data_IF_572361824105
#
_entry.id   IF_572361824105
#
_cell.length_a   1.000
_cell.length_b   1.000
_cell.length_c   1.000
_cell.angle_alpha   90.00
_cell.angle_beta   90.00
_cell.angle_gamma   90.00
#
_symmetry.space_group_name_H-M   'P 1'
#
loop_
_entity.id
_entity.type
_entity.pdbx_description
1 polymer ?
#
# COMPACT_ATOMS: atom_id res chain seq x y z
N UNK A 1 -17.02 -13.13 -14.95
CA UNK A 1 -17.89 -12.60 -16.27
C UNK A 1 -17.10 -11.76 -17.28
N UNK A 2 -15.76 -11.86 -18.02
CA UNK A 2 -15.30 -11.37 -18.71
C UNK A 2 -15.47 -9.67 -19.29
N UNK A 3 -16.16 -9.28 -18.67
CA UNK A 3 -16.61 -7.44 -19.42
C UNK A 3 -15.84 -6.79 -20.24
N UNK A 4 -15.64 -7.06 -21.93
CA UNK A 4 -15.39 -6.46 -22.41
C UNK A 4 -15.52 -4.74 -22.81
N UNK A 5 -14.47 -4.02 -22.06
CA UNK A 5 -14.25 -2.86 -21.88
C UNK A 5 -14.71 -1.90 -23.35
N UNK A 6 -14.12 -2.37 -24.07
CA UNK A 6 -14.48 -2.55 -25.86
C UNK A 6 -15.01 -2.35 -26.19
N UNK A 7 -16.53 -3.08 -25.87
CA UNK A 7 -17.93 -3.09 -26.73
C UNK A 7 -19.16 -2.41 -25.52
N UNK A 8 -20.39 -2.26 -26.08
CA UNK A 8 -21.55 -1.77 -25.14
C UNK A 8 -21.46 0.06 -24.91
N UNK A 9 -22.13 0.66 -24.05
CA UNK A 9 -22.41 1.35 -24.08
C UNK A 9 -21.82 1.84 -22.59
N UNK A 10 -21.39 3.62 -23.06
CA UNK A 10 -19.82 3.87 -22.35
C UNK A 10 -20.12 4.30 -21.24
N UNK A 11 -21.63 4.68 -21.20
CA UNK A 11 -22.46 5.38 -19.91
C UNK A 11 -22.24 4.18 -18.66
N UNK A 12 -23.22 3.03 -18.93
CA UNK A 12 -23.21 1.69 -18.60
C UNK A 12 -21.60 1.15 -18.06
N UNK A 13 -20.41 1.12 -18.96
CA UNK A 13 -19.37 0.49 -18.60
C UNK A 13 -18.90 1.69 -17.53
N UNK A 14 -18.46 2.78 -17.79
CA UNK A 14 -18.13 3.71 -16.77
C UNK A 14 -18.74 3.57 -15.25
N UNK A 15 -20.08 3.55 -15.44
CA UNK A 15 -20.77 3.83 -13.93
C UNK A 15 -20.19 1.90 -13.60
N UNK A 16 -19.90 0.91 -13.94
CA UNK A 16 -19.50 -0.43 -13.82
C UNK A 16 -18.65 -0.37 -13.34
N UNK A 17 -17.50 0.28 -14.03
CA UNK A 17 -15.83 0.22 -13.29
C UNK A 17 -15.90 1.15 -12.14
N UNK A 18 -16.24 2.44 -12.13
CA UNK A 18 -15.85 3.63 -11.29
C UNK A 18 -16.89 3.49 -9.94
N UNK A 19 -17.96 2.81 -10.02
CA UNK A 19 -19.03 2.61 -8.50
C UNK A 19 -18.35 1.44 -7.65
N UNK A 20 -17.74 0.42 -8.16
CA UNK A 20 -17.17 -0.69 -7.54
C UNK A 20 -15.66 0.00 -7.41
N UNK A 21 -14.67 0.86 -7.90
CA UNK A 21 -13.99 1.54 -7.52
C UNK A 21 -13.87 2.21 -6.39
N UNK A 22 -14.44 3.13 -6.68
CA UNK A 22 -14.95 4.58 -6.07
C UNK A 22 -15.26 3.75 -3.90
N UNK A 23 -16.41 3.09 -4.33
CA UNK A 23 -16.12 1.90 -3.34
C UNK A 23 -14.88 1.49 -2.44
N UNK A 24 -13.60 1.11 -3.40
CA UNK A 24 -13.01 0.36 -2.91
C UNK A 24 -12.02 1.65 -2.35
N UNK A 25 -11.59 2.14 -3.17
CA UNK A 25 -10.64 3.23 -2.37
C UNK A 25 -11.63 4.49 -1.63
N UNK A 26 -12.74 4.11 -0.77
CA UNK A 26 -13.09 4.35 0.29
C UNK A 26 -13.11 3.70 1.65
N UNK A 27 -12.91 2.52 1.16
CA UNK A 27 -12.51 1.45 2.19
C UNK A 27 -10.98 1.32 2.37
N UNK A 28 -10.14 1.70 1.38
CA UNK A 28 -8.75 1.57 1.74
C UNK A 28 -8.35 2.85 2.43
N UNK A 29 -9.31 4.03 2.15
CA UNK A 29 -9.00 5.61 3.01
C UNK A 29 -9.37 4.90 4.09
N UNK A 30 -10.40 4.14 4.93
CA UNK A 30 -11.07 4.04 5.80
C UNK A 30 -9.92 3.34 7.00
N UNK A 31 -9.24 2.46 6.02
CA UNK A 31 -8.30 1.24 6.53
C UNK A 31 -6.95 2.47 7.24
N UNK A 32 -6.86 3.33 6.11
CA UNK A 32 -5.38 4.33 6.39
C UNK A 32 -6.15 5.33 7.58
N UNK A 33 -7.14 5.76 8.19
CA UNK A 33 -7.99 6.64 8.79
C UNK A 33 -7.66 5.52 10.57
N UNK A 34 -8.36 4.31 10.20
CA UNK A 34 -8.32 3.35 11.18
C UNK A 34 -6.63 3.22 11.94
N UNK A 35 -6.07 2.68 10.97
CA UNK A 35 -4.28 2.72 11.36
C UNK A 35 -3.78 3.92 12.03
N UNK A 36 -4.49 4.94 11.67
CA UNK A 36 -4.17 6.55 12.30
C UNK A 36 -4.49 7.08 13.52
N UNK A 37 -6.11 6.53 13.77
CA UNK A 37 -6.44 6.59 14.91
C UNK A 37 -5.93 5.83 15.85
N UNK A 38 -5.81 4.37 15.93
CA UNK A 38 -5.35 3.71 16.14
C UNK A 38 -4.03 3.80 17.14
N UNK A 39 -2.90 4.10 16.05
CA UNK A 39 -1.57 4.56 16.65
C UNK A 39 -1.64 6.02 17.23
N UNK A 40 -2.68 6.84 17.26
CA UNK A 40 -2.23 8.35 17.73
C UNK A 40 -2.85 8.00 19.28
N UNK A 41 -3.65 6.94 19.32
CA UNK A 41 -4.37 6.43 21.00
C UNK A 41 -2.73 6.03 22.19
N UNK A 42 -1.74 5.81 21.58
CA UNK A 42 -0.85 4.84 22.43
C UNK A 42 0.54 5.50 22.59
N UNK A 43 1.00 6.60 22.39
CA UNK A 43 1.55 7.19 23.48
C UNK A 43 2.58 8.71 22.87
N UNK A 44 2.26 9.71 23.56
CA UNK A 44 2.87 10.68 22.77
C UNK A 44 4.65 10.66 22.38
N UNK A 45 5.38 9.50 22.73
CA UNK A 45 6.69 10.00 23.17
C UNK A 45 6.78 9.19 21.78
N UNK A 46 6.03 7.72 21.69
CA UNK A 46 6.38 7.27 20.34
C UNK A 46 5.98 7.85 19.39
N UNK A 47 4.83 8.74 19.31
CA UNK A 47 4.15 9.53 18.30
C UNK A 47 5.16 10.37 17.27
N UNK A 48 6.37 10.96 18.12
CA UNK A 48 7.14 12.12 18.02
C UNK A 48 7.99 11.20 17.08
N UNK A 49 8.68 10.19 17.54
CA UNK A 49 9.70 9.26 16.58
C UNK A 49 9.03 8.63 15.23
N UNK A 50 7.74 8.65 15.59
CA UNK A 50 6.90 7.67 14.19
C UNK A 50 6.67 8.35 13.33
N UNK A 51 6.24 10.04 13.92
CA UNK A 51 5.99 10.61 12.45
C UNK A 51 7.44 11.33 11.72
N UNK A 52 8.37 11.36 12.31
CA UNK A 52 9.26 11.07 11.59
C UNK A 52 9.56 10.01 10.45
N UNK A 53 9.37 8.60 10.96
CA UNK A 53 9.40 7.95 10.33
C UNK A 53 8.59 7.90 9.20
N UNK A 54 7.00 8.18 9.50
CA UNK A 54 5.87 8.11 8.79
C UNK A 54 5.96 8.79 7.63
N UNK A 55 7.02 10.10 7.34
CA UNK A 55 6.71 10.91 6.30
C UNK A 55 7.90 9.98 5.17
N UNK A 56 8.84 9.06 5.58
CA UNK A 56 9.56 8.73 4.79
C UNK A 56 8.79 7.18 4.21
N UNK A 57 7.91 6.55 4.86
CA UNK A 57 7.06 5.53 4.72
C UNK A 57 6.15 6.18 3.66
N UNK A 58 5.23 7.27 4.06
CA UNK A 58 4.70 7.67 2.88
C UNK A 58 5.20 7.99 1.31
N UNK A 59 6.48 8.27 1.47
CA UNK A 59 7.28 8.35 0.27
C UNK A 59 7.43 7.25 -0.56
N UNK A 60 8.09 5.96 -0.08
CA UNK A 60 8.07 4.95 0.32
C UNK A 60 6.75 4.35 -0.98
N UNK A 61 5.72 4.46 0.01
CA UNK A 61 4.07 4.37 -0.93
C UNK A 61 3.75 5.12 -1.72
N UNK A 62 4.46 6.41 -2.03
CA UNK A 62 4.43 7.20 -2.83
C UNK A 62 4.95 6.64 -4.23
N UNK A 63 6.25 6.63 -3.96
CA UNK A 63 6.98 5.99 -5.30
C UNK A 63 6.23 4.46 -5.89
N UNK A 64 6.20 3.56 -4.63
CA UNK A 64 5.44 2.31 -5.02
C UNK A 64 4.05 2.50 -6.09
N UNK A 65 3.48 3.08 -4.90
CA UNK A 65 2.00 3.60 -5.99
C UNK A 65 1.99 4.15 -7.06
N UNK A 66 2.93 5.02 -7.25
CA UNK A 66 2.59 5.82 -8.67
C UNK A 66 3.57 4.78 -9.89
N UNK A 67 4.51 4.08 -9.47
CA UNK A 67 4.94 3.22 -10.20
C UNK A 67 3.88 1.94 -10.91
N UNK A 68 2.92 1.46 -10.04
CA UNK A 68 1.67 0.76 -9.76
C UNK A 68 0.89 1.08 -10.88
N UNK A 69 0.20 2.72 -10.26
CA UNK A 69 -0.37 3.17 -11.48
C UNK A 69 0.02 3.09 -12.96
N UNK A 70 1.22 3.33 -13.35
CA UNK A 70 1.72 3.32 -14.52
C UNK A 70 1.79 1.80 -15.30
N UNK A 71 1.55 1.11 -14.37
CA UNK A 71 1.69 -0.46 -14.48
C UNK A 71 0.16 -0.87 -15.11
N UNK A 72 -0.75 -0.41 -14.02
CA UNK A 72 -2.16 -0.36 -14.34
C UNK A 72 -2.61 -0.11 -15.94
N UNK A 73 -2.35 1.59 -16.12
CA UNK A 73 -2.05 1.72 -17.62
C UNK A 73 -1.69 1.03 -19.24
N UNK A 74 -0.28 0.58 -18.71
CA UNK A 74 0.53 -0.45 -19.74
C UNK A 74 -0.10 -1.57 -19.73
N UNK A 75 -0.74 -2.09 -18.97
CA UNK A 75 -1.48 -3.11 -19.02
C UNK A 75 -2.75 -3.47 -19.38
N UNK A 76 -3.98 -2.05 -18.92
CA UNK A 76 -4.80 -1.87 -19.37
C UNK A 76 -5.01 -1.18 -21.16
N UNK A 77 -4.24 -0.51 -21.36
CA UNK A 77 -3.58 -0.13 -22.78
C UNK A 77 -3.71 -1.18 -23.90
N UNK A 78 -2.82 -2.30 -23.51
CA UNK A 78 -2.31 -3.52 -24.58
C UNK A 78 -3.43 -4.58 -24.28
N UNK A 79 -4.18 -4.74 -23.06
CA UNK A 79 -5.51 -5.45 -23.04
C UNK A 79 -6.69 -4.66 -24.09
N UNK A 80 -6.75 -3.27 -23.98
CA UNK A 80 -7.71 -2.44 -25.01
C UNK A 80 -7.41 -2.78 -26.55
N UNK A 81 -6.18 -3.01 -26.80
CA UNK A 81 -5.86 -3.40 -27.88
C UNK A 81 -5.95 -4.89 -28.55
N UNK A 82 -6.46 -5.20 -27.68
CA UNK A 82 -7.07 -6.78 -27.57
C UNK A 82 -5.45 -7.57 -28.00
N UNK A 83 -4.19 -6.53 -27.54
CA UNK A 83 -2.87 -7.73 -27.54
C UNK A 83 -2.83 -8.25 -26.00
N UNK A 84 -2.89 -9.94 -26.08
CA UNK A 84 -2.99 -10.75 -24.56
C UNK A 84 -1.66 -11.07 -24.62
N UNK A 85 -0.61 -11.18 -25.84
CA UNK A 85 0.58 -11.58 -25.42
C UNK A 85 1.88 -10.15 -25.11
N UNK A 86 1.01 -9.57 -25.42
CA UNK A 86 2.09 -8.26 -24.69
C UNK A 86 1.47 -7.92 -23.48
N UNK A 87 0.14 -7.94 -23.18
CA UNK A 87 -0.21 -7.49 -22.08
C UNK A 87 0.44 -8.69 -20.65
N UNK A 88 0.50 -9.58 -21.08
CA UNK A 88 1.20 -10.59 -20.58
C UNK A 88 2.76 -10.37 -19.72
N UNK A 89 3.48 -10.17 -21.23
CA UNK A 89 4.97 -9.81 -20.90
C UNK A 89 5.02 -8.07 -20.36
N UNK A 90 4.31 -7.75 -20.26
CA UNK A 90 4.37 -6.49 -19.44
C UNK A 90 3.87 -6.85 -18.08
N UNK A 91 2.91 -7.41 -17.84
CA UNK A 91 2.91 -7.92 -16.15
C UNK A 91 3.72 -8.90 -15.87
N UNK A 92 4.70 -9.96 -16.51
CA UNK A 92 5.56 -10.49 -16.02
C UNK A 92 6.84 -9.73 -15.73
N UNK A 93 6.89 -8.69 -16.68
CA UNK A 93 7.55 -7.77 -16.23
C UNK A 93 7.85 -6.71 -15.47
N UNK A 94 6.70 -6.42 -14.96
CA UNK A 94 6.00 -5.73 -14.02
C UNK A 94 6.53 -6.30 -12.60
N UNK A 95 6.51 -7.56 -12.33
CA UNK A 95 7.10 -8.09 -11.22
C UNK A 95 8.57 -8.41 -11.04
N UNK A 96 8.94 -8.42 -11.85
CA UNK A 96 10.30 -8.47 -12.13
C UNK A 96 10.56 -6.91 -11.84
N UNK A 97 9.99 -6.18 -12.10
CA UNK A 97 10.50 -4.46 -11.81
C UNK A 97 10.14 -4.06 -10.55
N UNK A 98 8.82 -4.60 -9.87
CA UNK A 98 8.49 -4.42 -8.29
C UNK A 98 9.94 -5.48 -7.69
N UNK A 99 10.61 -6.62 -8.18
CA UNK A 99 11.47 -6.99 -6.79
C UNK A 99 12.61 -5.99 -6.87
N UNK A 100 13.31 -5.13 -8.27
CA UNK A 100 14.26 -4.43 -8.47
C UNK A 100 13.92 -3.08 -7.39
N UNK A 101 12.41 -2.75 -8.10
CA UNK A 101 12.37 -1.59 -7.17
C UNK A 101 12.59 -1.86 -5.69
N UNK A 102 12.00 -2.41 -5.17
CA UNK A 102 12.20 -3.07 -3.47
C UNK A 102 12.99 -2.76 -3.24
N UNK A 103 14.56 -3.38 -3.91
CA UNK A 103 15.80 -3.28 -3.42
C UNK A 103 16.46 -1.98 -3.47
N UNK A 104 15.79 -1.37 -4.61
CA UNK A 104 16.14 0.20 -4.82
C UNK A 104 16.05 0.90 -3.90
N UNK A 105 14.45 0.84 -3.23
CA UNK A 105 13.99 1.34 -2.32
C UNK A 105 14.60 1.27 -1.26
N UNK A 106 14.77 -0.60 -0.75
CA UNK A 106 15.64 -0.99 0.56
C UNK A 106 16.81 -0.01 0.67
N UNK A 107 17.69 -0.24 -0.16
CA UNK A 107 19.11 0.72 -0.48
C UNK A 107 19.22 1.71 -0.16
N UNK A 108 18.70 2.72 -1.14
CA UNK A 108 18.58 3.82 -1.12
C UNK A 108 18.07 4.12 0.50
N UNK A 109 16.48 3.60 0.91
CA UNK A 109 16.52 4.18 2.28
C UNK A 109 17.44 3.87 3.51
N UNK A 110 17.54 2.72 3.50
CA UNK A 110 18.58 2.58 4.44
C UNK A 110 20.22 3.51 4.28
N UNK A 111 20.39 3.32 3.40
CA UNK A 111 21.88 4.81 3.53
C UNK A 111 21.39 6.38 3.45
N UNK A 112 20.32 6.99 3.20
CA UNK A 112 19.58 8.35 3.04
C UNK A 112 18.82 8.51 4.57
N UNK A 113 18.05 7.23 5.32
CA UNK A 113 17.31 7.80 6.12
C UNK A 113 18.49 8.31 7.44
N UNK A 114 19.17 7.77 8.07
CA UNK A 114 19.97 8.70 9.11
C UNK A 114 20.49 10.30 8.96
N UNK A 115 20.44 10.69 7.39
CA UNK A 115 20.80 11.57 7.07
C UNK A 115 19.62 12.54 7.28
N UNK A 116 18.33 12.08 6.41
CA UNK A 116 17.09 12.59 6.26
C UNK A 116 16.67 12.68 7.37
N UNK A 117 16.48 12.08 8.54
CA UNK A 117 16.29 11.96 9.99
C UNK A 117 16.73 12.79 10.80
N UNK A 118 17.86 12.86 10.82
CA UNK A 118 18.59 14.01 11.31
C UNK A 118 18.28 15.69 10.65
N UNK A 119 18.39 15.97 9.48
CA UNK A 119 17.59 17.30 8.61
C UNK A 119 16.73 17.17 9.00
N UNK A 120 15.43 16.59 9.43
CA UNK A 120 14.26 16.72 10.27
C UNK A 120 14.12 16.85 11.78
N UNK A 121 15.60 17.12 12.04
CA UNK A 121 15.62 16.88 13.68
C UNK A 121 15.66 16.07 14.60
N UNK A 122 15.30 14.92 14.59
CA UNK A 122 15.87 14.03 15.10
C UNK A 122 17.50 13.59 15.60
N UNK A 123 17.68 13.84 17.39
CA UNK A 123 19.22 13.77 17.87
C UNK A 123 19.02 12.74 18.58
N UNK A 124 19.81 12.12 19.12
CA UNK A 124 20.54 11.39 19.74
C UNK A 124 19.62 10.10 19.87
N UNK A 125 19.09 9.78 21.44
CA UNK A 125 17.87 8.53 21.22
C UNK A 125 16.96 8.34 20.27
N UNK A 126 16.52 9.52 20.13
CA UNK A 126 15.20 10.13 19.25
C UNK A 126 15.91 9.87 18.05
N UNK A 127 16.52 9.93 17.41
CA UNK A 127 17.58 9.48 15.88
C UNK A 127 17.48 7.66 15.79
N UNK A 128 18.30 7.44 17.11
CA UNK A 128 18.29 5.53 17.32
C UNK A 128 17.09 4.75 17.20
N UNK A 129 15.54 5.14 18.24
CA UNK A 129 14.44 4.54 18.09
C UNK A 129 13.89 4.85 16.37
N UNK A 130 14.08 6.52 15.78
CA UNK A 130 13.25 6.28 14.76
C UNK A 130 14.07 5.11 13.49
N UNK A 131 15.64 5.22 13.27
CA UNK A 131 16.08 4.15 12.60
C UNK A 131 15.90 3.13 12.83
N UNK A 132 15.28 2.48 14.12
CA UNK A 132 14.83 1.02 14.43
C UNK A 132 13.53 0.82 13.79
N UNK A 133 12.69 1.96 13.79
CA UNK A 133 11.24 1.34 13.36
C UNK A 133 11.61 1.72 11.20
N UNK A 134 12.44 2.58 11.00
CA UNK A 134 12.22 2.38 9.68
C UNK A 134 13.31 1.30 8.65
N UNK A 135 14.05 0.97 9.76
CA UNK A 135 14.85 -0.09 8.92
C UNK A 135 14.02 -1.07 8.93
N UNK A 136 13.20 -1.71 9.94
CA UNK A 136 12.54 -2.72 9.80
C UNK A 136 11.05 -2.54 8.96
N UNK A 137 11.07 -1.56 8.31
CA UNK A 137 9.72 -1.43 7.37
C UNK A 137 10.44 -1.47 5.49
N UNK A 138 11.72 -0.90 5.83
CA UNK A 138 12.64 -0.73 4.86
C UNK A 138 12.80 -2.36 3.93
N UNK A 139 13.32 -3.03 5.29
CA UNK A 139 13.44 -4.45 5.04
C UNK A 139 12.14 -5.22 4.68
N UNK A 140 11.29 -5.29 5.01
CA UNK A 140 10.02 -5.38 4.47
C UNK A 140 9.49 -4.75 2.74
N UNK A 141 10.15 -3.56 2.74
CA UNK A 141 9.55 -3.30 1.55
C UNK A 141 8.98 -3.72 0.19
N UNK A 142 9.71 -5.34 -0.22
CA UNK A 142 9.27 -6.00 -1.11
C UNK A 142 7.69 -6.49 -0.58
N UNK A 143 7.30 -6.84 0.52
CA UNK A 143 6.01 -7.40 0.31
C UNK A 143 5.20 -6.04 0.48
N UNK A 144 5.19 -4.78 0.64
CA UNK A 144 3.85 -4.05 0.22
C UNK A 144 4.29 -3.86 -1.48
N UNK A 145 5.35 -3.41 -1.88
CA UNK A 145 5.78 -3.30 -2.94
C UNK A 145 5.01 -3.88 -4.07
N UNK A 146 5.30 -5.30 -4.06
CA UNK A 146 4.94 -6.56 -4.80
C UNK A 146 3.27 -6.04 -4.78
N UNK A 147 2.39 -5.98 -3.26
CA UNK A 147 0.72 -6.37 -3.06
C UNK A 147 0.31 -4.87 -4.14
N UNK A 148 1.44 -3.86 -4.08
CA UNK A 148 0.63 -2.46 -4.73
C UNK A 148 0.72 -2.98 -6.41
N UNK A 149 1.92 -3.70 -6.72
CA UNK A 149 1.97 -4.61 -8.35
C UNK A 149 1.01 -5.00 -8.71
N UNK A 150 0.49 -6.17 -7.44
CA UNK A 150 -0.64 -7.56 -7.62
C UNK A 150 -1.49 -6.27 -8.12
N UNK A 151 -2.01 -5.50 -7.12
CA UNK A 151 -3.31 -4.77 -7.22
C UNK A 151 -3.22 -4.30 -8.85
N UNK A 152 -2.25 -3.15 -9.07
CA UNK A 152 -2.61 -2.72 -10.17
C UNK A 152 -2.56 -3.85 -11.54
N UNK A 153 -1.78 -4.91 -11.56
CA UNK A 153 -2.70 -6.31 -12.66
C UNK A 153 -3.99 -6.53 -12.31
N UNK A 154 -4.88 -6.54 -11.26
CA UNK A 154 -6.13 -6.77 -10.85
C UNK A 154 -6.88 -6.05 -11.43
N UNK A 155 -6.94 -4.34 -11.34
CA UNK A 155 -7.29 -3.47 -11.55
C UNK A 155 -7.24 -2.80 -13.22
N UNK A 156 -5.92 -3.72 -14.00
CA UNK A 156 -6.10 -3.66 -15.33
C UNK A 156 -6.33 -4.43 -16.32
N UNK A 157 -7.13 -5.20 -15.74
CA UNK A 157 -7.96 -6.39 -16.29
C UNK A 157 -9.41 -6.56 -15.91
N UNK A 158 -9.80 -4.99 -15.37
CA UNK A 158 -11.11 -4.58 -15.06
C UNK A 158 -11.74 -5.27 -13.95
N UNK A 159 -11.30 -6.31 -13.22
CA UNK A 159 -12.00 -7.23 -11.93
C UNK A 159 -11.74 -5.96 -10.79
N UNK A 160 -12.49 -4.92 -11.26
CA UNK A 160 -12.41 -4.09 -10.08
C UNK A 160 -13.79 -4.54 -8.53
N UNK A 161 -14.60 -5.75 -9.01
CA UNK A 161 -15.51 -6.02 -8.43
C UNK A 161 -14.66 -7.07 -7.21
N UNK A 162 -13.73 -7.98 -7.64
CA UNK A 162 -12.97 -8.20 -6.41
C UNK A 162 -11.41 -7.91 -6.11
N UNK A 163 -11.14 -6.61 -6.46
CA UNK A 163 -10.46 -5.90 -5.99
C UNK A 163 -11.01 -5.00 -4.60
N UNK A 164 -12.27 -4.47 -5.14
CA UNK A 164 -13.44 -3.59 -4.57
C UNK A 164 -13.38 -4.63 -3.20
N UNK A 165 -13.70 -5.65 -3.14
CA UNK A 165 -14.59 -6.63 -2.21
C UNK A 165 -12.70 -6.94 -1.45
N UNK A 166 -11.74 -7.21 -1.66
CA UNK A 166 -10.57 -7.58 -0.86
C UNK A 166 -10.47 -6.36 -0.27
N UNK A 167 -10.34 -5.26 -0.30
CA UNK A 167 -10.18 -3.70 -0.01
C UNK A 167 -11.34 -3.76 1.51
N UNK A 168 -12.55 -3.81 1.26
CA UNK A 168 -13.68 -4.28 1.83
C UNK A 168 -13.31 -4.91 3.29
N UNK A 169 -12.55 -6.18 2.72
CA UNK A 169 -12.61 -7.42 3.83
C UNK A 169 -11.30 -6.79 4.40
N UNK A 170 -10.46 -6.12 3.56
CA UNK A 170 -8.88 -5.91 4.37
C UNK A 170 -9.35 -4.81 5.43
N UNK A 171 -9.73 -4.09 5.58
CA UNK A 171 -10.72 -2.61 5.64
C UNK A 171 -11.24 -2.96 7.14
N UNK A 172 -12.88 -4.01 7.29
CA UNK A 172 -12.85 -4.83 8.35
C UNK A 172 -12.33 -5.19 9.26
N UNK A 173 -11.28 -6.34 8.78
CA UNK A 173 -10.13 -6.87 9.26
C UNK A 173 -9.02 -6.35 10.12
N UNK A 174 -8.49 -5.28 9.56
CA UNK A 174 -7.64 -4.37 10.16
C UNK A 174 -8.38 -3.66 11.55
N UNK A 175 -9.99 -2.96 11.39
CA UNK A 175 -10.67 -2.03 12.37
C UNK A 175 -10.81 -3.38 13.39
N UNK A 176 -10.96 -4.58 13.13
CA UNK A 176 -11.00 -5.67 14.41
C UNK A 176 -10.02 -6.24 14.49
N UNK A 177 -9.02 -6.47 13.94
CA UNK A 177 -7.06 -6.64 14.30
C UNK A 177 -6.96 -5.91 15.30
N UNK A 178 -6.75 -4.60 14.74
CA UNK A 178 -6.24 -3.04 15.24
C UNK A 178 -6.71 -2.82 16.93
N UNK A 179 -8.32 -2.80 17.11
CA UNK A 179 -9.14 -3.29 17.95
C UNK A 179 -8.49 -4.26 19.09
N UNK A 180 -8.82 -5.13 18.49
CA UNK A 180 -8.01 -6.03 19.52
C UNK A 180 -6.69 -6.26 20.11
N UNK A 181 -5.60 -6.02 19.13
CA UNK A 181 -4.28 -6.05 19.44
C UNK A 181 -4.02 -4.32 20.62
N UNK A 182 -4.77 -3.56 20.25
CA UNK A 182 -4.61 -2.70 21.21
C UNK A 182 -5.20 -2.93 22.73
N UNK A 183 -6.53 -3.27 22.41
CA UNK A 183 -7.18 -3.42 23.34
C UNK A 183 -7.24 -5.06 24.40
N UNK A 184 -7.01 -5.36 23.90
CA UNK A 184 -6.92 -7.40 24.03
C UNK A 184 -8.13 -7.72 24.63
N UNK A 185 -8.13 -9.27 24.15
CA UNK A 185 -9.59 -10.25 24.07
C UNK A 185 -8.87 -11.44 23.79
N UNK A 186 -9.87 -12.47 24.22
CA UNK A 186 -9.74 -13.77 24.26
C UNK A 186 -8.37 -14.45 24.95
N UNK A 187 -8.24 -14.22 26.01
CA UNK A 187 -7.15 -14.57 26.45
C UNK A 187 -5.46 -14.15 26.17
N UNK A 188 -5.33 -13.01 25.20
CA UNK A 188 -4.46 -12.82 24.87
C UNK A 188 -4.15 -11.20 25.95
N UNK A 189 -3.21 -10.74 26.45
CA UNK A 189 -2.45 -9.57 27.45
C UNK A 189 -2.84 -8.60 26.38
N UNK A 190 -2.89 -7.69 26.05
CA UNK A 190 -2.91 -6.51 25.47
C UNK A 190 -1.74 -5.74 25.25
N UNK A 191 -1.24 -6.18 23.74
CA UNK A 191 0.32 -6.38 23.43
C UNK A 191 1.06 -4.44 23.21
N UNK A 192 0.00 -3.45 23.36
CA UNK A 192 0.55 -2.05 23.57
C UNK A 192 1.24 -1.70 22.57
N UNK A 193 2.40 -1.62 22.89
CA UNK A 193 3.38 -0.61 21.75
C UNK A 193 4.02 -1.89 20.71
N UNK A 194 3.99 -3.08 20.68
CA UNK A 194 4.26 -4.46 20.04
C UNK A 194 3.32 -5.11 19.18
N UNK A 195 1.75 -4.76 19.37
CA UNK A 195 1.06 -5.55 18.49
C UNK A 195 0.41 -4.82 17.26
#
# INVERSE_FOLDING_TARGET
>A
MDMDLTQGDIKTQIKKLSIPASIGFFFHTMYNVTDTYFAGQISTQALSALTLSFSLFFMMIAIAGGMSEAVTALVGNALGKKDRPMAVHIALNSLVFALFLSFVLTIVGVLSTPYLMSLLGAHGFYLEESLDYINVILYGSVFFVFAFFINALLNAVGDTVSFRNILIVSAFLNVGLDYWFVYGGLGIEPLGVSG
#
